data_IF_759517915981
#
_entry.id   IF_759517915981
#
_cell.length_a   1.000
_cell.length_b   1.000
_cell.length_c   1.000
_cell.angle_alpha   90.00
_cell.angle_beta   90.00
_cell.angle_gamma   90.00
#
_symmetry.space_group_name_H-M   'P 1'
#
loop_
_entity.id
_entity.type
_entity.pdbx_description
1 polymer ?
#
# COMPACT_ATOMS: atom_id res chain seq x y z
N UNK A 1 -16.45 11.33 -18.59
CA UNK A 1 -15.87 10.36 -18.86
C UNK A 1 -14.83 9.66 -18.52
N UNK A 2 -14.53 8.48 -18.57
CA UNK A 2 -13.20 8.17 -17.80
C UNK A 2 -12.85 7.39 -18.99
N UNK A 3 -11.79 7.12 -18.96
CA UNK A 3 -10.51 6.72 -20.30
C UNK A 3 -9.92 5.90 -19.35
N UNK A 4 -9.42 4.92 -20.19
CA UNK A 4 -8.43 4.00 -19.58
C UNK A 4 -7.40 3.33 -20.61
N UNK A 5 -6.19 4.03 -19.96
CA UNK A 5 -4.77 4.19 -21.08
C UNK A 5 -4.24 2.66 -20.79
N UNK A 6 -3.59 1.65 -21.19
CA UNK A 6 -3.14 0.30 -21.03
C UNK A 6 -1.51 0.68 -20.95
N UNK A 7 -1.19 1.20 -22.24
CA UNK A 7 0.25 1.07 -22.11
C UNK A 7 1.22 2.22 -21.28
N UNK A 8 1.60 2.08 -20.59
CA UNK A 8 2.76 2.82 -19.34
C UNK A 8 3.21 3.74 -19.96
N UNK A 9 3.76 3.66 -21.08
CA UNK A 9 4.55 4.71 -21.92
C UNK A 9 3.60 6.12 -21.92
N UNK A 10 2.75 6.12 -22.84
CA UNK A 10 0.89 6.42 -22.85
C UNK A 10 0.65 7.25 -21.78
N UNK A 11 0.64 6.17 -20.77
CA UNK A 11 -0.21 6.87 -19.07
C UNK A 11 0.93 7.85 -18.93
N UNK A 12 2.01 7.48 -18.99
CA UNK A 12 3.45 8.37 -18.22
C UNK A 12 3.07 9.52 -18.73
N UNK A 13 2.78 9.87 -20.26
CA UNK A 13 2.37 11.33 -21.29
C UNK A 13 1.60 11.59 -21.33
N UNK A 14 0.62 11.01 -20.98
CA UNK A 14 -0.84 11.90 -20.56
C UNK A 14 -0.86 12.58 -19.13
N UNK A 15 0.04 11.35 -17.91
CA UNK A 15 0.15 11.95 -16.61
C UNK A 15 1.12 13.17 -16.76
N UNK A 16 1.68 13.68 -17.26
CA UNK A 16 2.64 14.59 -17.11
C UNK A 16 1.94 16.01 -17.70
N UNK A 17 1.27 15.98 -19.21
CA UNK A 17 0.90 16.64 -19.46
C UNK A 17 -0.61 17.60 -18.39
N UNK A 18 -1.00 16.41 -17.81
CA UNK A 18 -2.20 16.96 -16.66
C UNK A 18 -1.49 17.73 -15.60
N UNK A 19 -0.20 17.05 -15.00
CA UNK A 19 0.73 17.66 -14.52
C UNK A 19 0.95 18.93 -15.03
N UNK A 20 1.14 19.29 -15.66
CA UNK A 20 1.96 20.47 -16.22
C UNK A 20 1.35 21.46 -16.58
N UNK A 21 -0.78 20.93 -16.44
CA UNK A 21 -1.72 22.21 -16.93
C UNK A 21 -2.58 22.31 -15.66
N UNK A 22 -2.46 21.65 -14.10
CA UNK A 22 -2.69 21.38 -13.27
C UNK A 22 -2.51 22.51 -12.32
N UNK A 23 -2.91 23.39 -11.65
CA UNK A 23 -2.70 24.46 -10.38
C UNK A 23 -2.84 24.25 -9.34
N UNK A 24 -3.83 22.83 -8.77
CA UNK A 24 -3.88 22.10 -7.57
C UNK A 24 -3.72 20.69 -8.25
N UNK A 25 -2.75 19.89 -7.37
CA UNK A 25 -2.44 18.31 -7.77
C UNK A 25 -2.54 17.71 -6.19
N UNK A 26 -3.19 16.57 -6.02
CA UNK A 26 -3.08 15.90 -4.53
C UNK A 26 -2.86 14.46 -5.26
N UNK A 27 -2.47 13.98 -4.54
CA UNK A 27 -2.17 12.51 -4.58
C UNK A 27 -3.07 11.93 -3.09
N UNK A 28 -3.31 10.78 -3.96
CA UNK A 28 -3.52 9.87 -2.81
C UNK A 28 -3.27 8.17 -3.01
N UNK A 29 -2.59 8.11 -2.31
CA UNK A 29 -1.90 6.48 -2.06
C UNK A 29 -1.99 5.64 -1.41
N UNK A 30 -2.58 4.10 -1.38
CA UNK A 30 -2.50 4.03 -0.27
C UNK A 30 -1.46 2.18 -0.45
N UNK A 31 -1.41 1.12 0.27
CA UNK A 31 -0.65 0.15 0.18
C UNK A 31 0.08 -0.65 -0.79
N UNK A 32 -0.23 -0.40 -2.10
CA UNK A 32 0.41 -0.31 -3.30
C UNK A 32 1.37 0.48 -3.39
N UNK A 33 1.23 1.70 -3.25
CA UNK A 33 2.52 2.24 -3.37
C UNK A 33 3.99 2.14 -2.82
N UNK A 34 4.04 1.07 -1.44
CA UNK A 34 4.78 0.61 -0.64
C UNK A 34 5.60 -0.85 -1.34
N UNK A 35 4.75 -1.61 -2.23
CA UNK A 35 5.14 -2.97 -2.34
C UNK A 35 6.24 -2.85 -3.63
N UNK A 36 6.66 -1.78 -4.17
CA UNK A 36 8.39 -2.01 -4.92
C UNK A 36 8.97 -1.86 -3.43
N UNK A 37 8.92 -1.23 -2.60
CA UNK A 37 9.60 -0.72 -1.31
C UNK A 37 10.02 -2.47 -0.46
N UNK A 38 9.25 -3.35 -0.84
CA UNK A 38 9.26 -4.71 -0.05
C UNK A 38 8.43 -4.57 0.51
N UNK A 39 7.46 -3.96 0.66
CA UNK A 39 6.10 -3.72 1.98
C UNK A 39 5.00 -4.46 1.49
N UNK A 40 4.74 -5.90 1.56
CA UNK A 40 3.17 -6.48 1.17
C UNK A 40 2.30 -5.24 1.49
N UNK A 41 1.47 -5.20 0.53
CA UNK A 41 -0.31 -4.49 0.29
C UNK A 41 -1.14 -5.99 1.14
N UNK A 42 -2.22 -5.19 0.70
CA UNK A 42 -3.33 -6.17 2.05
C UNK A 42 -3.70 -7.25 1.07
N UNK A 43 -4.45 -7.29 0.20
CA UNK A 43 -5.17 -7.58 -0.72
C UNK A 43 -4.85 -8.77 -2.04
N UNK A 44 -3.87 -8.34 -2.35
CA UNK A 44 -2.95 -8.95 -3.45
C UNK A 44 -3.04 -10.10 -3.31
N UNK A 45 -2.25 -11.27 -4.17
CA UNK A 45 -1.68 -12.73 -4.24
C UNK A 45 -0.87 -12.79 -3.72
N UNK A 46 0.32 -11.40 -3.77
CA UNK A 46 1.31 -11.87 -2.35
C UNK A 46 1.12 -10.78 -1.02
N UNK A 47 -0.07 -10.49 -0.96
CA UNK A 47 -0.39 -9.68 0.33
C UNK A 47 -0.86 -10.47 1.53
N UNK A 48 -0.52 -8.78 2.57
CA UNK A 48 -0.74 -10.05 3.73
C UNK A 48 -1.64 -10.59 4.14
N UNK A 49 -3.24 -10.30 4.01
CA UNK A 49 -4.32 -10.80 3.96
C UNK A 49 -4.31 -12.25 3.26
N UNK A 50 -3.33 -12.82 2.26
CA UNK A 50 -3.21 -14.49 2.00
C UNK A 50 -2.17 -15.09 2.83
N UNK A 51 -1.78 -14.28 3.21
CA UNK A 51 -1.07 -15.13 4.69
C UNK A 51 -1.81 -15.79 5.49
N UNK A 52 -1.38 -16.70 6.01
CA UNK A 52 -2.05 -17.56 7.10
C UNK A 52 -1.56 -17.02 8.45
N UNK A 53 -2.37 -17.25 9.37
CA UNK A 53 -1.97 -16.51 10.89
C UNK A 53 -3.32 -17.35 11.56
N UNK A 54 -2.81 -17.33 13.08
CA UNK A 54 -3.44 -18.21 14.15
C UNK A 54 -4.82 -17.58 13.70
N UNK A 55 -5.32 -16.26 13.71
CA UNK A 55 -6.23 -15.80 13.20
C UNK A 55 -6.72 -14.74 12.00
N UNK A 56 -7.68 -14.82 11.31
CA UNK A 56 -7.79 -13.85 10.26
C UNK A 56 -7.37 -12.67 10.24
N UNK A 57 -5.68 -12.28 9.12
CA UNK A 57 -5.64 -11.04 8.99
C UNK A 57 -6.33 -9.90 9.24
N UNK A 58 -7.37 -10.11 8.69
CA UNK A 58 -8.26 -8.53 8.62
C UNK A 58 -9.15 -8.88 10.36
N UNK A 59 -9.16 -9.47 10.90
CA UNK A 59 -9.62 -9.21 12.24
C UNK A 59 -9.01 -9.07 13.32
N UNK A 60 -7.39 -9.62 13.01
CA UNK A 60 -6.30 -9.05 13.64
C UNK A 60 -5.76 -7.89 13.52
N UNK A 61 -6.26 -6.81 12.17
CA UNK A 61 -6.22 -5.76 12.10
C UNK A 61 -7.19 -4.70 12.66
N UNK A 62 -8.13 -5.66 13.38
CA UNK A 62 -9.30 -4.84 13.64
C UNK A 62 -9.32 -3.98 14.82
N UNK A 63 -10.35 -3.20 15.33
CA UNK A 63 -10.05 -2.26 16.41
C UNK A 63 -10.41 -3.84 17.93
N UNK A 64 -11.49 -4.31 17.84
CA UNK A 64 -11.71 -5.10 18.54
C UNK A 64 -11.24 -6.26 19.06
N UNK A 65 -10.22 -6.57 17.46
CA UNK A 65 -9.02 -7.73 18.23
C UNK A 65 -7.80 -6.95 18.99
N UNK A 66 -7.29 -5.59 18.47
CA UNK A 66 -6.81 -5.02 19.41
C UNK A 66 -6.91 -4.98 20.84
N UNK A 67 -8.06 -4.27 20.78
CA UNK A 67 -8.49 -4.31 22.60
C UNK A 67 -8.80 -5.59 23.49
N UNK A 68 -9.23 -6.64 22.16
CA UNK A 68 -8.86 -7.78 23.12
C UNK A 68 -7.95 -8.87 23.68
N UNK A 69 -7.22 -8.70 22.23
CA UNK A 69 -5.70 -9.63 21.95
C UNK A 69 -4.89 -8.51 21.76
N UNK A 70 -4.42 -7.44 23.26
CA UNK A 70 -3.38 -6.79 22.63
C UNK A 70 -2.21 -7.73 22.41
N UNK A 71 -1.88 -8.16 23.32
CA UNK A 71 -0.19 -9.04 23.29
C UNK A 71 -0.18 -9.85 21.57
N UNK A 72 -1.30 -10.04 21.50
CA UNK A 72 -1.35 -11.11 19.82
C UNK A 72 -1.14 -10.16 18.88
N UNK A 73 -1.71 -8.80 18.93
CA UNK A 73 -1.66 -7.60 18.09
C UNK A 73 -0.21 -6.84 17.88
N UNK A 74 0.13 -6.90 18.98
CA UNK A 74 1.65 -6.38 19.21
C UNK A 74 2.54 -7.35 18.66
N UNK A 75 2.96 -8.62 18.82
CA UNK A 75 3.01 -9.69 18.40
C UNK A 75 3.43 -9.95 16.35
N UNK A 76 2.07 -9.80 15.89
CA UNK A 76 1.47 -9.46 14.39
C UNK A 76 2.10 -8.65 14.31
N UNK A 77 1.85 -7.10 14.57
CA UNK A 77 2.42 -6.31 14.32
C UNK A 77 4.19 -6.14 14.11
N UNK A 78 4.72 -6.21 14.88
CA UNK A 78 6.15 -6.37 15.27
C UNK A 78 6.73 -7.20 13.64
N UNK A 79 6.45 -8.65 13.86
CA UNK A 79 6.67 -9.38 12.78
C UNK A 79 6.01 -9.31 11.28
N UNK A 80 4.97 -8.76 11.18
CA UNK A 80 4.13 -8.37 9.47
C UNK A 80 4.37 -6.54 9.26
N UNK A 81 4.46 -5.91 10.16
CA UNK A 81 3.84 -4.42 10.01
C UNK A 81 4.93 -3.85 9.87
N UNK A 82 5.94 -3.87 11.22
CA UNK A 82 7.11 -3.21 10.79
C UNK A 82 8.60 -3.69 10.28
N UNK A 83 8.74 -2.93 9.11
CA UNK A 83 9.64 -3.06 7.98
C UNK A 83 10.95 -1.66 8.29
N UNK A 84 11.29 -2.35 8.82
CA UNK A 84 12.67 -1.26 9.41
C UNK A 84 13.45 -0.96 8.15
N UNK A 85 14.10 -2.44 7.79
CA UNK A 85 15.09 -1.91 6.36
C UNK A 85 13.96 -1.55 4.71
N UNK A 86 13.15 -0.74 4.74
CA UNK A 86 11.97 -0.45 3.41
C UNK A 86 12.95 0.94 3.34
N UNK A 87 12.89 1.32 1.73
CA UNK A 87 13.52 2.35 1.15
C UNK A 87 12.34 2.80 0.84
N UNK A 88 12.77 4.82 0.52
CA UNK A 88 11.56 5.33 -0.50
C UNK A 88 11.97 3.83 -1.99
N UNK A 89 10.74 3.97 -2.94
CA UNK A 89 10.95 3.55 -4.34
C UNK A 89 10.62 5.04 -4.98
N UNK A 90 10.56 4.98 -6.63
CA UNK A 90 10.62 5.16 -7.77
C UNK A 90 9.76 6.52 -7.23
N UNK A 91 8.37 5.95 -6.96
CA UNK A 91 7.18 6.60 -6.28
C UNK A 91 7.12 7.61 -5.35
N UNK A 92 7.91 6.87 -4.74
CA UNK A 92 8.03 7.77 -3.27
C UNK A 92 9.00 9.73 -3.52
N UNK A 93 10.15 8.82 -5.01
CA UNK A 93 10.88 10.04 -5.40
C UNK A 93 10.65 10.41 -6.26
N UNK A 94 9.78 10.50 -6.80
CA UNK A 94 9.13 11.45 -7.75
C UNK A 94 7.90 12.60 -6.87
N UNK A 95 7.01 11.99 -5.94
CA UNK A 95 6.24 12.92 -5.20
C UNK A 95 7.05 14.06 -4.64
#
# INVERSE_FOLDING_TARGET
MSRTVEDPQEAARELSSLFSRARRAVFFGGAGVSTASGIPDFRSPDGLYAQRFAYPPEEMLGHDFFCEHTAEFYEFYRERMVCLGARPNQAHRKL
#
